data_IF_062079817940
#
_entry.id   IF_062079817940
#
_cell.length_a   1.000
_cell.length_b   1.000
_cell.length_c   1.000
_cell.angle_alpha   90.00
_cell.angle_beta   90.00
_cell.angle_gamma   90.00
#
_symmetry.space_group_name_H-M   'P 1'
#
loop_
_entity.id
_entity.type
_entity.pdbx_description
1 polymer ?
#
# COMPACT_ATOMS: atom_id res chain seq x y z
N UNK A 1 33.18 12.28 63.84
CA UNK A 1 33.27 11.12 63.03
C UNK A 1 31.81 11.17 62.05
N UNK A 2 30.44 11.66 62.53
CA UNK A 2 29.04 10.90 61.94
C UNK A 2 28.77 11.46 61.04
N UNK A 3 29.42 13.21 61.75
CA UNK A 3 28.77 13.60 60.27
C UNK A 3 29.98 14.29 59.22
N UNK A 4 31.11 14.10 59.49
CA UNK A 4 31.42 14.00 57.91
C UNK A 4 31.11 12.52 57.19
N UNK A 5 30.94 11.45 57.75
CA UNK A 5 30.49 10.19 57.33
C UNK A 5 29.00 10.64 56.43
N UNK A 6 28.26 11.49 56.80
CA UNK A 6 27.15 12.07 56.40
C UNK A 6 27.10 12.96 55.07
N UNK A 7 28.12 13.32 55.27
CA UNK A 7 28.08 14.88 54.70
C UNK A 7 28.73 13.92 53.15
N UNK A 8 29.78 12.92 53.05
CA UNK A 8 30.21 12.20 52.26
C UNK A 8 29.21 11.26 51.57
N UNK A 9 28.15 11.13 51.87
CA UNK A 9 26.96 10.43 52.00
C UNK A 9 26.00 10.89 50.91
N UNK A 10 25.78 12.21 51.62
CA UNK A 10 25.09 13.39 50.79
C UNK A 10 25.48 13.60 49.29
N UNK A 11 27.01 14.10 49.92
CA UNK A 11 27.52 14.78 48.80
C UNK A 11 27.71 13.40 47.24
N UNK A 12 27.99 12.34 47.86
CA UNK A 12 28.24 10.99 46.62
C UNK A 12 26.61 10.61 45.63
N UNK A 13 25.22 10.88 47.03
CA UNK A 13 24.46 11.18 46.13
C UNK A 13 23.66 11.82 45.45
N UNK A 14 24.16 12.62 45.75
CA UNK A 14 23.84 14.33 44.89
C UNK A 14 24.56 14.46 43.76
N UNK A 15 25.92 13.70 43.72
CA UNK A 15 27.10 13.74 42.31
C UNK A 15 26.07 12.33 41.59
N UNK A 16 26.21 11.44 41.77
CA UNK A 16 25.27 10.22 41.41
C UNK A 16 24.33 10.80 40.59
N UNK A 17 23.45 11.56 41.26
CA UNK A 17 22.02 12.08 40.66
C UNK A 17 22.15 13.42 39.66
N UNK A 18 23.43 14.64 40.26
CA UNK A 18 23.35 15.17 39.21
C UNK A 18 24.09 14.71 38.13
N UNK A 19 24.52 13.62 37.80
CA UNK A 19 25.34 12.74 36.75
C UNK A 19 23.90 11.95 35.99
N UNK A 20 23.56 11.56 37.00
CA UNK A 20 22.11 10.73 35.76
C UNK A 20 21.01 12.20 35.26
N UNK A 21 21.02 13.12 36.14
CA UNK A 21 20.29 13.96 35.16
C UNK A 21 20.94 14.96 33.97
N UNK A 22 22.17 14.85 34.00
CA UNK A 22 22.88 15.87 32.97
C UNK A 22 23.00 14.25 31.83
N UNK A 23 23.44 13.69 32.01
CA UNK A 23 24.13 12.04 31.35
C UNK A 23 22.25 12.11 30.55
N UNK A 24 20.63 12.35 31.06
CA UNK A 24 19.73 12.90 30.60
C UNK A 24 19.03 13.86 29.56
N UNK A 25 19.84 14.79 29.78
CA UNK A 25 19.73 16.04 29.49
C UNK A 25 20.36 16.28 28.36
N UNK A 26 21.24 15.86 27.81
CA UNK A 26 22.51 16.01 26.96
C UNK A 26 21.65 15.74 25.81
N UNK A 27 21.39 16.51 24.90
CA UNK A 27 20.83 15.76 23.04
C UNK A 27 22.10 14.56 22.92
N UNK A 28 21.42 13.49 22.41
CA UNK A 28 22.17 12.33 22.21
C UNK A 28 22.69 13.08 19.99
N UNK A 29 23.86 12.77 19.74
CA UNK A 29 24.47 13.30 18.28
C UNK A 29 23.34 12.71 17.66
N UNK A 30 22.54 13.81 16.33
CA UNK A 30 21.80 12.63 15.22
C UNK A 30 22.89 12.46 14.24
N UNK A 31 23.06 11.64 13.63
CA UNK A 31 23.83 10.79 12.72
C UNK A 31 22.84 10.54 11.89
N UNK A 32 23.12 10.80 10.41
CA UNK A 32 23.03 10.66 8.87
C UNK A 32 23.44 9.09 8.80
N UNK A 33 22.70 8.22 8.28
CA UNK A 33 22.78 7.05 7.94
C UNK A 33 23.96 6.72 7.20
N UNK A 34 24.48 7.84 5.99
CA UNK A 34 25.58 7.62 5.51
C UNK A 34 26.82 8.45 5.64
N UNK A 35 26.80 8.91 7.64
CA UNK A 35 27.85 9.21 7.82
C UNK A 35 28.40 7.63 8.62
N UNK A 36 27.54 7.26 8.75
CA UNK A 36 27.96 5.54 9.65
C UNK A 36 29.55 4.82 9.18
N UNK A 37 30.29 5.49 9.60
CA UNK A 37 31.94 4.76 9.51
C UNK A 37 32.39 3.41 10.57
N UNK A 38 33.31 2.97 9.74
CA UNK A 38 33.80 1.39 10.41
C UNK A 38 34.34 1.73 12.04
N UNK A 39 34.74 2.88 11.99
CA UNK A 39 35.43 3.02 13.78
C UNK A 39 34.27 3.51 14.42
N UNK A 40 33.08 3.78 14.27
CA UNK A 40 31.87 3.82 14.79
C UNK A 40 31.37 2.73 15.30
N UNK A 41 31.86 1.73 15.46
CA UNK A 41 31.42 -0.07 15.87
C UNK A 41 31.16 0.23 17.25
N UNK A 42 29.86 -0.56 17.87
CA UNK A 42 29.58 -0.57 19.26
C UNK A 42 29.14 0.67 19.84
N UNK A 43 29.49 2.07 19.25
CA UNK A 43 28.90 3.51 18.97
C UNK A 43 27.42 3.78 19.32
N UNK A 44 27.35 4.31 20.56
CA UNK A 44 25.91 4.85 20.30
C UNK A 44 25.18 5.87 19.64
N UNK A 45 24.24 5.81 19.36
CA UNK A 45 23.83 7.07 18.17
C UNK A 45 22.29 7.14 18.03
N UNK A 46 21.86 8.32 17.75
CA UNK A 46 20.04 8.75 17.06
C UNK A 46 20.17 8.70 15.52
N UNK A 47 19.41 7.96 15.11
CA UNK A 47 19.06 8.53 13.87
C UNK A 47 18.08 8.73 13.48
N UNK A 48 17.46 9.53 12.36
CA UNK A 48 15.72 9.81 12.30
C UNK A 48 15.47 9.85 11.00
N UNK A 49 14.64 9.17 10.49
CA UNK A 49 14.24 8.80 9.27
C UNK A 49 12.23 8.20 9.12
N UNK A 50 12.59 7.12 7.79
CA UNK A 50 10.67 7.04 7.23
C UNK A 50 10.89 5.45 7.25
N UNK A 51 10.44 4.80 7.89
CA UNK A 51 10.15 3.25 7.61
C UNK A 51 9.85 2.97 6.27
N UNK A 52 10.57 2.29 5.49
CA UNK A 52 9.82 2.20 3.89
C UNK A 52 9.44 0.47 3.60
N UNK A 53 9.94 -0.50 4.44
CA UNK A 53 9.32 -1.92 4.16
C UNK A 53 8.78 -1.95 5.32
N UNK A 54 8.05 -3.21 5.34
CA UNK A 54 7.50 -3.92 6.95
C UNK A 54 8.13 -4.62 7.68
N UNK A 55 8.36 -4.32 8.69
CA UNK A 55 9.20 -5.35 9.67
C UNK A 55 9.13 -6.79 9.59
N UNK A 56 10.32 -7.06 9.92
CA UNK A 56 10.23 -8.96 10.63
C UNK A 56 10.34 -8.60 11.88
N UNK A 57 8.65 -9.28 12.28
CA UNK A 57 8.65 -9.60 13.41
C UNK A 57 8.54 -11.10 13.53
N UNK A 58 8.86 -12.01 14.65
CA UNK A 58 9.18 -13.19 15.03
C UNK A 58 8.80 -13.38 16.62
N UNK A 59 6.78 -13.22 17.09
CA UNK A 59 6.62 -13.86 18.10
C UNK A 59 7.07 -14.64 18.81
N UNK A 60 7.33 -15.80 18.38
CA UNK A 60 8.22 -17.18 18.75
C UNK A 60 9.80 -16.69 19.53
N UNK A 61 10.08 -16.05 18.64
CA UNK A 61 12.07 -15.73 19.22
C UNK A 61 11.89 -14.46 19.64
N UNK A 62 10.62 -13.45 19.80
CA UNK A 62 10.68 -12.39 20.16
C UNK A 62 11.48 -11.09 19.48
N UNK A 63 11.69 -11.35 18.29
CA UNK A 63 12.43 -10.64 17.72
C UNK A 63 12.37 -9.63 16.65
N UNK A 64 12.81 -8.46 15.87
CA UNK A 64 11.75 -7.22 15.58
C UNK A 64 13.48 -7.01 14.44
N UNK A 65 12.70 -6.46 13.11
CA UNK A 65 13.91 -6.27 12.51
C UNK A 65 13.12 -5.03 11.58
N UNK A 66 13.26 -3.98 11.56
CA UNK A 66 13.10 -3.04 10.27
C UNK A 66 14.18 -2.09 9.70
N UNK A 67 13.76 -1.41 8.96
CA UNK A 67 14.78 -0.67 8.08
C UNK A 67 13.67 0.84 8.25
N UNK A 68 15.21 1.67 8.64
CA UNK A 68 15.00 3.41 8.61
C UNK A 68 15.84 4.02 7.08
N UNK A 69 14.81 4.86 6.58
CA UNK A 69 15.46 5.76 4.90
C UNK A 69 15.59 6.80 5.51
N UNK A 70 16.78 8.00 5.96
CA UNK A 70 16.58 8.95 6.09
C UNK A 70 17.06 10.20 4.82
N UNK A 71 16.72 9.52 3.73
CA UNK A 71 17.38 9.94 2.34
C UNK A 71 18.73 9.87 1.70
N UNK A 72 19.35 9.66 2.92
CA UNK A 72 21.50 9.51 2.53
C UNK A 72 21.87 7.59 2.46
N UNK A 73 20.29 7.07 3.30
CA UNK A 73 20.27 5.69 2.76
C UNK A 73 19.83 4.94 3.68
N UNK A 74 19.36 3.64 3.81
CA UNK A 74 19.28 2.84 4.56
C UNK A 74 19.76 1.95 5.50
N UNK A 75 19.33 1.83 6.98
CA UNK A 75 19.76 1.40 8.23
C UNK A 75 18.97 0.31 8.71
N UNK A 76 19.33 -0.91 8.68
CA UNK A 76 18.53 -1.72 9.61
C UNK A 76 18.45 -1.65 11.27
N UNK A 77 17.59 -1.69 11.43
CA UNK A 77 17.25 -1.84 13.45
C UNK A 77 17.12 -2.91 13.64
N UNK A 78 17.14 -3.65 14.99
CA UNK A 78 16.91 -4.76 15.26
C UNK A 78 16.81 -4.74 16.62
N UNK A 79 16.19 -5.26 17.67
CA UNK A 79 15.76 -5.23 18.30
C UNK A 79 15.16 -7.19 19.33
N UNK A 80 15.35 -7.65 20.06
CA UNK A 80 15.19 -8.50 21.00
C UNK A 80 14.56 -8.62 22.39
N UNK A 81 14.65 -9.93 22.19
CA UNK A 81 13.61 -10.37 23.38
C UNK A 81 12.59 -9.49 24.48
N UNK A 82 13.46 -8.77 25.89
CA UNK A 82 13.01 -7.74 26.12
C UNK A 82 12.51 -6.09 25.92
N UNK A 83 13.43 -6.16 24.63
CA UNK A 83 12.37 -5.06 24.13
C UNK A 83 11.25 -5.16 23.06
N UNK A 84 11.33 -6.44 22.33
CA UNK A 84 10.59 -6.76 21.73
C UNK A 84 8.97 -6.70 22.39
N UNK A 85 9.04 -7.55 23.88
CA UNK A 85 8.04 -7.68 24.36
C UNK A 85 7.55 -6.46 24.36
N UNK A 86 8.39 -5.61 25.34
CA UNK A 86 7.54 -4.13 25.59
C UNK A 86 6.63 -3.04 24.44
N UNK A 87 7.63 -3.57 23.53
CA UNK A 87 6.82 -2.68 22.24
C UNK A 87 5.69 -3.77 21.63
N UNK A 88 5.60 -4.67 21.60
CA UNK A 88 4.48 -5.66 21.46
C UNK A 88 3.21 -5.20 22.47
N UNK A 89 3.47 -5.18 24.03
CA UNK A 89 2.71 -4.56 24.79
C UNK A 89 2.22 -2.74 24.63
N UNK A 90 3.04 -2.20 24.50
CA UNK A 90 2.72 -0.80 24.32
C UNK A 90 1.94 -0.53 22.96
N UNK A 91 2.11 -2.04 21.98
CA UNK A 91 1.93 -1.38 20.72
C UNK A 91 2.46 -0.29 19.52
N UNK A 92 3.65 -0.72 20.11
CA UNK A 92 4.64 0.40 19.62
C UNK A 92 5.53 -0.03 18.12
N UNK A 93 5.23 -1.13 17.00
CA UNK A 93 5.67 -1.56 16.51
C UNK A 93 6.03 -0.40 14.52
N UNK A 94 6.74 -0.26 14.69
CA UNK A 94 6.84 0.98 13.30
C UNK A 94 6.40 -0.01 11.73
N UNK A 95 5.47 0.70 11.09
CA UNK A 95 5.16 0.50 10.21
C UNK A 95 5.43 0.90 8.70
N UNK A 96 5.24 0.75 7.75
CA UNK A 96 5.59 1.91 6.68
C UNK A 96 5.17 3.05 6.50
N UNK A 97 5.61 4.02 6.65
CA UNK A 97 5.46 5.60 6.34
C UNK A 97 5.73 6.42 7.87
N UNK A 98 5.84 5.56 8.43
CA UNK A 98 5.84 5.96 9.79
C UNK A 98 7.44 6.38 10.02
N UNK A 99 7.21 7.90 10.88
CA UNK A 99 8.52 8.76 11.14
C UNK A 99 9.17 8.37 12.40
N UNK A 100 10.53 7.41 12.73
CA UNK A 100 10.88 7.11 13.54
C UNK A 100 12.22 7.45 14.15
N UNK A 101 12.39 7.69 15.71
CA UNK A 101 13.94 8.09 16.28
C UNK A 101 14.07 7.30 16.61
N UNK A 102 15.52 6.70 16.40
CA UNK A 102 15.74 5.54 16.85
C UNK A 102 17.51 5.39 17.52
N UNK A 103 17.56 5.34 19.13
CA UNK A 103 18.59 5.26 19.84
C UNK A 103 18.73 3.71 19.97
N UNK A 104 19.91 3.51 20.02
CA UNK A 104 20.50 2.29 19.87
C UNK A 104 22.10 2.17 19.57
N UNK A 105 22.85 1.14 19.48
CA UNK A 105 24.36 0.71 19.08
C UNK A 105 25.15 0.42 18.09
N UNK A 106 25.39 0.84 17.35
CA UNK A 106 25.89 0.51 16.31
C UNK A 106 26.76 -0.83 16.25
N UNK A 107 26.41 -1.81 15.14
CA UNK A 107 27.28 -2.77 14.64
C UNK A 107 27.33 -2.76 13.39
N UNK A 108 28.51 -2.67 12.87
CA UNK A 108 29.38 -3.06 11.74
C UNK A 108 29.73 -4.38 11.65
N UNK A 109 29.16 -5.26 10.36
CA UNK A 109 29.67 -6.36 10.26
C UNK A 109 30.10 -6.78 8.51
N UNK A 110 31.07 -7.08 7.99
CA UNK A 110 30.93 -6.72 6.61
C UNK A 110 31.11 -5.65 5.84
N UNK A 111 31.23 -4.39 6.55
CA UNK A 111 31.01 -2.75 5.87
C UNK A 111 29.46 -2.84 5.99
N UNK A 112 28.50 -3.59 6.25
CA UNK A 112 27.18 -3.30 6.61
C UNK A 112 26.69 -3.33 7.76
N UNK A 113 26.58 -1.20 8.08
CA UNK A 113 26.25 -1.27 9.34
C UNK A 113 24.53 -1.45 10.22
N UNK A 114 24.25 -1.80 10.95
CA UNK A 114 23.12 -1.97 11.87
C UNK A 114 23.26 -1.26 13.09
N UNK A 115 22.03 -1.66 13.92
CA UNK A 115 21.35 -0.60 14.44
C UNK A 115 20.70 -1.61 15.72
N UNK A 116 21.05 -1.97 17.20
CA UNK A 116 20.55 -2.62 18.39
C UNK A 116 20.27 -1.60 18.90
N UNK A 117 18.83 -1.86 18.96
CA UNK A 117 17.46 -0.69 19.64
C UNK A 117 17.50 -1.75 21.14
N UNK A 118 18.58 -1.02 21.89
CA UNK A 118 18.60 -1.74 23.35
C UNK A 118 17.26 -1.21 24.20
N UNK A 119 16.75 -0.83 23.93
CA UNK A 119 15.32 -0.01 24.84
C UNK A 119 14.55 0.12 24.44
N UNK A 120 13.19 -0.09 24.18
CA UNK A 120 11.83 0.50 23.71
C UNK A 120 11.68 2.11 23.83
N UNK A 121 12.54 2.60 25.30
CA UNK A 121 11.99 3.84 25.37
C UNK A 121 13.09 4.93 24.20
N UNK A 122 13.88 4.14 23.62
CA UNK A 122 15.02 4.76 22.52
C UNK A 122 13.91 4.61 21.08
N UNK A 123 13.36 4.15 20.54
CA UNK A 123 12.25 4.29 19.60
C UNK A 123 11.27 4.89 19.41
N UNK A 124 10.99 6.57 19.61
CA UNK A 124 9.97 7.10 19.01
C UNK A 124 9.19 6.65 17.60
N UNK A 125 7.84 6.91 17.54
CA UNK A 125 7.12 6.50 16.33
C UNK A 125 6.54 7.42 15.96
N UNK A 126 5.86 8.40 15.21
CA UNK A 126 5.09 9.19 14.78
C UNK A 126 4.21 8.91 13.80
N UNK A 127 3.30 8.41 13.44
CA UNK A 127 2.52 8.37 11.92
C UNK A 127 1.94 9.12 11.72
N UNK A 128 2.28 9.71 10.45
CA UNK A 128 2.02 10.72 9.54
C UNK A 128 0.57 10.46 9.29
N UNK A 129 0.10 11.94 9.32
CA UNK A 129 -1.36 11.22 7.95
C UNK A 129 -1.58 11.53 7.24
N UNK A 130 -2.34 10.59 6.75
CA UNK A 130 -1.92 10.32 5.33
C UNK A 130 -2.58 11.31 3.87
N UNK A 131 -1.96 11.63 2.85
CA UNK A 131 -2.28 12.32 1.95
C UNK A 131 -3.58 11.94 0.87
N UNK A 132 -4.45 12.51 0.64
CA UNK A 132 -5.49 12.05 -0.21
C UNK A 132 -5.31 11.95 -1.28
N UNK A 133 -4.41 10.88 -2.58
CA UNK A 133 -4.18 11.15 -3.71
C UNK A 133 -5.40 10.18 -4.82
N UNK A 134 -4.96 10.48 -5.98
CA UNK A 134 -5.79 9.54 -7.14
C UNK A 134 -4.17 8.52 -7.53
N UNK A 135 -4.82 7.76 -7.83
CA UNK A 135 -4.16 6.32 -7.81
C UNK A 135 -2.85 6.69 -9.30
N UNK A 136 -3.38 7.85 -10.17
CA UNK A 136 -2.45 8.13 -11.45
C UNK A 136 -1.21 8.91 -10.80
N UNK A 137 -1.12 9.56 -9.57
CA UNK A 137 -0.16 10.14 -8.77
C UNK A 137 0.12 9.47 -8.27
N UNK A 138 0.76 8.23 -7.79
CA UNK A 138 1.71 7.32 -6.91
C UNK A 138 2.70 7.80 -7.62
N UNK A 139 2.82 7.49 -9.16
CA UNK A 139 4.24 7.31 -9.60
C UNK A 139 4.90 8.69 -9.43
N UNK A 140 4.63 9.63 -9.05
CA UNK A 140 4.74 11.26 -8.56
C UNK A 140 5.13 11.55 -7.20
N UNK A 141 5.09 10.34 -6.38
CA UNK A 141 5.04 10.39 -5.04
C UNK A 141 6.19 9.98 -4.29
N UNK A 142 6.96 11.25 -3.29
CA UNK A 142 8.01 10.82 -2.97
C UNK A 142 7.40 9.39 -2.19
N UNK A 143 8.62 8.26 -1.97
CA UNK A 143 9.11 7.47 -1.22
C UNK A 143 8.64 7.34 0.32
N UNK A 144 8.10 6.85 0.92
CA UNK A 144 7.96 6.79 2.78
C UNK A 144 6.81 7.83 2.95
N UNK A 145 6.64 8.75 1.95
CA UNK A 145 5.06 8.95 2.10
C UNK A 145 3.78 8.36 2.44
N UNK A 146 3.09 8.67 3.46
CA UNK A 146 1.56 8.08 3.69
C UNK A 146 0.35 8.60 2.88
N UNK A 147 0.20 7.91 2.27
CA UNK A 147 -0.94 8.52 0.87
C UNK A 147 -2.57 7.05 1.62
N UNK A 148 -3.35 7.81 0.77
CA UNK A 148 -4.49 7.25 0.70
C UNK A 148 -5.12 7.46 -0.45
N UNK A 149 -5.30 6.29 -1.43
CA UNK A 149 -5.75 6.27 -2.51
C UNK A 149 -6.94 5.15 -2.80
N UNK A 150 -7.67 4.98 -4.13
CA UNK A 150 -8.88 4.40 -4.14
C UNK A 150 -8.39 3.29 -5.67
N UNK A 151 -8.88 2.44 -5.34
CA UNK A 151 -8.78 1.39 -7.00
C UNK A 151 -9.43 -0.07 -6.92
N UNK A 152 -9.90 -0.02 -7.88
CA UNK A 152 -10.46 -1.75 -7.85
C UNK A 152 -9.47 -2.77 -8.41
N UNK A 153 -10.02 -3.64 -7.44
CA UNK A 153 -8.96 -5.22 -7.05
C UNK A 153 -9.32 -5.94 -8.61
N UNK A 154 -8.25 -6.39 -9.31
CA UNK A 154 -7.79 -6.70 -10.35
C UNK A 154 -7.58 -8.12 -10.44
N UNK A 155 -6.52 -8.17 -9.19
CA UNK A 155 -5.52 -9.38 -9.00
C UNK A 155 -5.28 -9.62 -7.60
N UNK A 156 -5.62 -11.06 -7.02
CA UNK A 156 -4.85 -10.90 -5.57
C UNK A 156 -4.21 -11.98 -5.66
N UNK A 157 -2.90 -11.82 -5.16
CA UNK A 157 -1.99 -12.89 -5.06
C UNK A 157 -0.77 -13.18 -3.66
N UNK A 158 -0.96 -14.27 -2.97
CA UNK A 158 0.36 -14.52 -2.00
C UNK A 158 1.73 -14.17 -2.37
N UNK A 159 2.68 -13.95 -1.99
CA UNK A 159 3.84 -14.40 -1.97
C UNK A 159 4.47 -14.59 -0.57
N UNK A 160 4.74 -16.20 -0.55
CA UNK A 160 4.94 -17.21 0.67
C UNK A 160 4.00 -16.43 1.20
N UNK A 161 4.18 -16.91 2.40
CA UNK A 161 3.27 -16.78 3.54
C UNK A 161 3.18 -15.21 4.10
N UNK A 162 3.94 -14.55 3.94
CA UNK A 162 3.92 -13.44 4.52
C UNK A 162 3.24 -12.06 3.90
N UNK A 163 3.49 -11.77 2.34
CA UNK A 163 2.69 -10.99 1.74
C UNK A 163 1.36 -11.16 1.07
N UNK A 164 0.63 -10.53 1.08
CA UNK A 164 -0.57 -10.66 -0.19
C UNK A 164 -0.01 -8.93 -0.88
N UNK A 165 0.14 -9.26 -2.06
CA UNK A 165 0.03 -8.65 -3.71
C UNK A 165 -1.57 -8.27 -4.13
N UNK A 166 -1.91 -7.02 -3.92
CA UNK A 166 -3.40 -6.68 -4.70
C UNK A 166 -2.94 -5.73 -5.89
N UNK A 167 -3.36 -6.31 -6.77
CA UNK A 167 -3.19 -4.96 -7.92
C UNK A 167 -4.21 -4.44 -8.21
N UNK A 168 -4.21 -3.30 -8.59
CA UNK A 168 -5.70 -2.27 -8.35
C UNK A 168 -5.59 -1.84 -9.98
N UNK A 169 -6.60 -1.01 -9.94
CA UNK A 169 -6.80 -0.03 -11.08
C UNK A 169 -7.67 1.09 -10.76
N UNK A 170 -7.63 2.53 -11.81
CA UNK A 170 -8.87 3.58 -11.30
C UNK A 170 -8.06 3.65 -13.10
N UNK A 171 -9.27 3.69 -14.14
CA UNK A 171 -8.68 4.16 -15.28
C UNK A 171 -7.49 3.07 -15.63
N UNK A 172 -7.31 4.13 -16.43
CA UNK A 172 -5.46 3.83 -16.75
C UNK A 172 -4.58 3.84 -15.67
N UNK A 173 -4.86 4.25 -14.53
CA UNK A 173 -3.44 4.12 -13.68
C UNK A 173 -3.84 2.85 -13.49
N UNK A 174 -2.98 2.04 -12.44
CA UNK A 174 -2.86 0.94 -11.99
C UNK A 174 -1.37 0.55 -11.28
N UNK A 175 -1.43 -0.37 -9.97
CA UNK A 175 -0.37 -0.16 -9.06
C UNK A 175 -0.51 -1.42 -8.05
N UNK A 176 0.58 -2.00 -7.62
CA UNK A 176 0.43 -2.74 -6.78
C UNK A 176 -0.13 -2.35 -4.95
N UNK A 177 -0.55 -2.77 -4.55
CA UNK A 177 -0.91 -2.91 -2.91
C UNK A 177 -0.27 -3.44 -2.35
N UNK A 178 0.41 -3.95 -1.48
CA UNK A 178 1.41 -4.89 -0.63
C UNK A 178 0.51 -4.84 0.74
N UNK A 179 -0.01 -6.01 0.72
CA UNK A 179 -0.59 -5.96 2.87
C UNK A 179 0.44 -7.01 3.20
N UNK A 180 0.97 -7.25 4.94
CA UNK A 180 1.98 -8.23 5.24
C UNK A 180 0.68 -8.64 5.94
N UNK A 181 0.45 -10.16 5.76
CA UNK A 181 -0.24 -11.32 5.83
C UNK A 181 0.64 -11.77 7.64
N UNK A 182 1.66 -11.59 7.81
CA UNK A 182 2.57 -11.69 8.85
C UNK A 182 2.34 -11.04 9.93
N UNK A 183 1.79 -10.12 10.15
CA UNK A 183 1.76 -8.83 11.14
C UNK A 183 0.26 -9.19 11.48
N UNK A 184 -0.57 -10.27 11.25
CA UNK A 184 -1.88 -9.98 12.03
C UNK A 184 -2.61 -9.62 13.07
N UNK A 185 -1.20 -9.68 14.42
CA UNK A 185 -1.67 -9.14 15.55
C UNK A 185 -1.35 -7.41 15.62
N UNK A 186 -1.31 -6.96 14.51
CA UNK A 186 -1.20 -5.26 14.08
C UNK A 186 -2.07 -5.03 12.87
N UNK A 187 -2.25 -5.96 11.76
CA UNK A 187 -2.91 -5.09 10.87
C UNK A 187 -3.78 -6.34 10.14
N UNK A 188 -5.19 -6.60 10.50
CA UNK A 188 -5.62 -7.72 10.12
C UNK A 188 -6.50 -6.75 8.88
N UNK A 189 -5.88 -7.75 7.38
CA UNK A 189 -6.58 -7.28 6.19
C UNK A 189 -8.10 -7.70 6.16
N UNK A 190 -8.67 -7.02 5.39
CA UNK A 190 -10.20 -7.57 5.32
C UNK A 190 -10.32 -8.90 4.39
N UNK A 191 -10.99 -9.71 3.75
CA UNK A 191 -11.35 -10.74 3.09
C UNK A 191 -11.35 -10.04 1.93
N UNK A 192 -10.71 -9.76 0.20
CA UNK A 192 -10.93 -9.12 -0.39
C UNK A 192 -11.02 -10.34 -1.51
N UNK A 193 -12.04 -10.01 -2.93
CA UNK A 193 -11.99 -10.34 -3.96
C UNK A 193 -12.20 -9.26 -5.20
N UNK A 194 -11.40 -9.83 -6.44
CA UNK A 194 -11.53 -9.16 -7.63
C UNK A 194 -13.07 -8.22 -8.10
N UNK A 195 -12.63 -7.44 -8.40
CA UNK A 195 -13.74 -6.32 -9.01
C UNK A 195 -14.27 -5.65 -7.53
N UNK A 196 -13.95 -5.63 -6.56
CA UNK A 196 -14.24 -4.90 -5.39
C UNK A 196 -13.60 -3.57 -5.63
N UNK A 197 -14.24 -2.32 -4.78
CA UNK A 197 -13.59 -1.27 -5.18
C UNK A 197 -12.64 -1.12 -3.72
N UNK A 198 -11.29 -0.83 -3.38
CA UNK A 198 -11.03 -0.64 -2.08
C UNK A 198 -10.46 1.11 -2.06
N UNK A 199 -10.74 1.39 -0.89
CA UNK A 199 -9.69 2.46 -0.47
C UNK A 199 -8.60 2.22 0.99
N UNK A 200 -7.43 2.38 0.31
CA UNK A 200 -6.04 1.97 0.67
C UNK A 200 -5.39 2.97 2.19
N UNK A 201 -5.01 3.06 2.63
CA UNK A 201 -4.17 3.63 3.34
C UNK A 201 -2.60 3.13 4.01
N UNK A 202 -1.40 3.59 3.46
CA UNK A 202 -0.61 3.10 3.44
C UNK A 202 0.90 4.27 3.10
N UNK A 203 2.22 3.55 2.96
CA UNK A 203 3.46 4.31 2.46
C UNK A 203 3.51 3.82 1.06
N UNK A 204 3.85 5.01 0.23
CA UNK A 204 4.97 4.49 -0.88
C UNK A 204 5.80 4.00 -0.61
N UNK A 205 5.86 2.65 -1.76
CA UNK A 205 7.14 1.88 -1.00
C UNK A 205 7.54 1.74 -3.04
N UNK A 206 8.35 0.88 -3.47
CA UNK A 206 8.84 0.54 -4.57
C UNK A 206 9.11 -0.78 -4.40
N UNK A 207 9.26 -1.03 -5.84
CA UNK A 207 9.84 -2.70 -5.88
C UNK A 207 9.88 -2.97 -7.64
N UNK A 208 11.02 -3.28 -7.83
CA UNK A 208 12.04 -3.22 -9.18
C UNK A 208 11.52 -2.06 -10.14
N UNK A 209 11.41 -0.52 -8.98
CA UNK A 209 11.34 0.26 -10.06
C UNK A 209 9.80 1.15 -10.26
N UNK A 210 9.01 0.06 -9.58
CA UNK A 210 7.36 0.54 -9.93
C UNK A 210 7.28 1.21 -8.47
N UNK A 211 6.29 2.09 -8.18
CA UNK A 211 5.87 2.58 -7.22
C UNK A 211 4.49 1.76 -6.72
N UNK A 212 4.79 1.26 -5.13
CA UNK A 212 3.20 0.64 -4.64
C UNK A 212 2.84 1.08 -3.18
N UNK A 213 2.11 0.99 -2.91
CA UNK A 213 1.31 1.02 -1.06
C UNK A 213 1.37 0.00 -0.83
N UNK A 214 2.63 0.44 0.64
CA UNK A 214 2.63 -0.65 1.53
C UNK A 214 1.10 -0.43 2.50
N UNK A 215 0.42 -1.17 2.22
CA UNK A 215 -0.83 -1.01 3.28
C UNK A 215 -0.69 -1.05 4.81
N UNK A 216 -1.11 0.33 5.43
CA UNK A 216 -1.80 0.02 6.73
C UNK A 216 -2.94 -0.09 7.18
N UNK A 217 -4.19 0.07 6.31
CA UNK A 217 -5.33 -0.11 6.14
C UNK A 217 -5.68 -0.26 4.94
N UNK A 218 -6.80 -1.26 5.01
CA UNK A 218 -7.67 -1.29 3.59
C UNK A 218 -9.02 -1.26 3.72
N UNK A 219 -9.69 -0.45 3.48
CA UNK A 219 -11.23 -0.25 3.71
C UNK A 219 -11.93 -0.98 2.34
N UNK A 220 -13.14 -1.92 2.01
CA UNK A 220 -13.81 -1.90 1.43
C UNK A 220 -14.83 -0.66 0.91
N UNK A 221 -14.54 0.48 -0.30
CA UNK A 221 -15.80 0.77 -0.76
C UNK A 221 -17.17 0.10 -0.81
N UNK A 222 -18.00 0.38 0.04
CA UNK A 222 -19.70 -0.01 0.03
C UNK A 222 -20.02 0.88 -1.06
N UNK A 223 -20.38 0.40 -2.26
CA UNK A 223 -22.11 1.15 -2.93
C UNK A 223 -20.95 0.56 -4.42
N UNK A 224 -21.58 1.18 -5.47
CA UNK A 224 -21.29 1.01 -6.96
C UNK A 224 -20.59 2.72 -7.18
N UNK A 225 -19.84 2.35 -6.93
CA UNK A 225 -18.52 4.17 -7.25
C UNK A 225 -19.03 4.43 -9.07
N UNK A 226 -19.52 5.61 -8.89
CA UNK A 226 -19.70 5.51 -10.31
C UNK A 226 -17.82 6.20 -10.97
N UNK A 227 -17.80 5.18 -11.82
CA UNK A 227 -16.57 5.27 -12.44
C UNK A 227 -15.90 6.30 -12.93
N UNK A 228 -14.78 6.66 -12.46
CA UNK A 228 -14.75 8.29 -13.10
C UNK A 228 -15.44 8.46 -14.44
N UNK A 229 -15.87 9.84 -14.48
CA UNK A 229 -16.43 10.27 -15.55
C UNK A 229 -15.12 10.52 -16.03
N UNK A 230 -13.75 11.04 -16.39
CA UNK A 230 -12.28 11.20 -16.49
C UNK A 230 -11.98 10.08 -18.04
N UNK A 231 -13.16 9.10 -17.72
CA UNK A 231 -12.29 7.61 -18.73
C UNK A 231 -13.90 7.26 -19.64
N UNK A 232 -14.96 7.69 -19.03
CA UNK A 232 -16.38 7.63 -19.79
C UNK A 232 -16.15 8.53 -20.86
N UNK A 233 -16.63 7.97 -22.16
CA UNK A 233 -16.78 8.47 -23.64
C UNK A 233 -17.52 8.18 -24.05
N UNK A 234 -18.25 8.78 -25.10
CA UNK A 234 -18.90 8.56 -26.56
C UNK A 234 -18.32 7.39 -27.04
N UNK A 235 -18.81 6.63 -27.53
CA UNK A 235 -18.50 5.36 -28.72
C UNK A 235 -17.83 5.98 -30.25
N UNK A 236 -18.74 7.03 -30.49
CA UNK A 236 -18.00 8.03 -31.80
C UNK A 236 -16.77 9.04 -31.24
N UNK A 237 -16.03 8.74 -30.42
CA UNK A 237 -14.92 9.85 -29.96
C UNK A 237 -13.57 8.32 -29.73
N UNK A 238 -14.24 7.16 -29.77
CA UNK A 238 -12.95 6.11 -29.56
C UNK A 238 -12.18 6.48 -31.22
N UNK A 239 -11.33 6.07 -31.34
CA UNK A 239 -10.25 6.44 -32.42
C UNK A 239 -8.92 5.41 -31.93
N UNK A 240 -8.06 5.36 -32.75
CA UNK A 240 -6.69 4.98 -32.89
C UNK A 240 -5.78 5.69 -32.28
N UNK A 241 -5.85 6.89 -31.62
CA UNK A 241 -5.20 7.60 -30.23
C UNK A 241 -5.98 7.07 -29.13
N UNK A 242 -6.76 6.29 -29.14
CA UNK A 242 -7.34 5.73 -27.32
C UNK A 242 -6.66 4.12 -27.30
N UNK A 243 -5.96 3.49 -28.50
CA UNK A 243 -5.48 1.98 -28.18
C UNK A 243 -4.74 1.90 -26.87
N UNK A 244 -4.74 0.69 -26.36
CA UNK A 244 -4.43 0.51 -24.95
C UNK A 244 -4.66 1.46 -24.30
N UNK A 245 -5.57 2.54 -24.18
CA UNK A 245 -6.43 3.01 -23.06
C UNK A 245 -7.67 1.99 -22.29
N UNK A 246 -7.77 2.80 -20.96
CA UNK A 246 -8.80 1.74 -20.57
C UNK A 246 -9.64 3.23 -20.85
N UNK A 247 -11.06 2.51 -20.91
CA UNK A 247 -11.88 3.54 -21.71
C UNK A 247 -13.83 2.42 -21.03
N UNK A 248 -14.37 4.19 -20.75
CA UNK A 248 -16.04 3.53 -20.29
C UNK A 248 -17.10 3.93 -21.19
N UNK A 249 -17.97 2.99 -21.98
CA UNK A 249 -19.16 3.20 -22.58
C UNK A 249 -20.20 2.82 -21.57
N UNK A 250 -21.43 3.83 -22.58
CA UNK A 250 -22.53 3.21 -22.04
C UNK A 250 -23.78 2.77 -23.34
N UNK A 251 -24.40 2.09 -23.88
CA UNK A 251 -24.61 1.81 -24.82
C UNK A 251 -25.86 0.89 -24.64
N UNK A 252 -26.51 0.53 -25.83
CA UNK A 252 -27.89 -0.63 -25.99
C UNK A 252 -26.83 -2.05 -26.88
N UNK A 253 -27.13 -3.03 -26.30
CA UNK A 253 -26.74 -3.74 -26.58
C UNK A 253 -27.70 -4.53 -27.62
N UNK A 254 -27.14 -3.81 -29.09
CA UNK A 254 -27.65 -4.27 -30.39
C UNK A 254 -27.42 -5.64 -30.88
N UNK A 255 -26.78 -6.13 -30.74
CA UNK A 255 -26.24 -8.19 -31.01
C UNK A 255 -25.93 -8.82 -29.94
N UNK A 256 -25.68 -9.53 -30.06
CA UNK A 256 -24.68 -11.13 -29.43
C UNK A 256 -24.62 -12.05 -29.90
N UNK A 257 -23.47 -12.35 -30.26
CA UNK A 257 -22.43 -13.58 -31.02
C UNK A 257 -21.97 -13.85 -30.20
N UNK A 258 -21.93 -15.55 -30.22
CA UNK A 258 -21.05 -16.37 -29.14
C UNK A 258 -19.94 -16.57 -30.28
N UNK A 259 -18.56 -16.55 -29.73
CA UNK A 259 -17.67 -17.54 -30.43
C UNK A 259 -17.18 -18.07 -29.61
N UNK A 260 -16.08 -19.00 -30.33
CA UNK A 260 -14.87 -20.24 -29.43
C UNK A 260 -14.90 -20.01 -27.90
N UNK A 261 -14.82 -18.79 -27.66
CA UNK A 261 -13.75 -18.33 -26.16
C UNK A 261 -14.99 -17.45 -25.26
N UNK A 262 -16.22 -17.00 -25.95
CA UNK A 262 -16.58 -16.15 -25.01
C UNK A 262 -17.59 -15.40 -26.09
N UNK A 263 -17.96 -14.40 -25.81
CA UNK A 263 -19.59 -13.57 -26.76
C UNK A 263 -18.83 -11.96 -27.12
N UNK A 264 -19.51 -11.81 -27.71
CA UNK A 264 -18.99 -10.59 -28.73
C UNK A 264 -20.70 -10.08 -28.75
N UNK A 265 -20.67 -8.71 -28.25
CA UNK A 265 -21.61 -8.09 -27.97
C UNK A 265 -21.25 -6.43 -29.12
N UNK A 266 -22.46 -6.02 -30.09
CA UNK A 266 -22.39 -5.13 -30.64
C UNK A 266 -23.04 -3.95 -29.79
N UNK A 267 -22.29 -2.43 -28.93
CA UNK A 267 -23.15 -1.69 -28.26
C UNK A 267 -23.22 -0.56 -28.95
N UNK A 268 -24.41 -0.06 -28.96
CA UNK A 268 -25.04 1.55 -29.69
C UNK A 268 -24.98 2.39 -28.60
N UNK A 269 -24.14 3.66 -28.20
CA UNK A 269 -24.69 4.19 -27.63
C UNK A 269 -25.53 5.57 -28.20
N UNK A 270 -25.95 6.87 -27.47
CA UNK A 270 -26.53 7.82 -27.79
C UNK A 270 -26.58 8.51 -29.10
N UNK A 271 -25.07 8.47 -29.34
CA UNK A 271 -24.72 8.98 -30.27
C UNK A 271 -25.08 8.34 -31.82
N UNK A 272 -25.48 6.70 -31.63
CA UNK A 272 -25.58 6.12 -32.71
C UNK A 272 -24.49 5.28 -33.23
N UNK A 273 -23.28 5.75 -32.72
CA UNK A 273 -22.06 4.78 -32.79
C UNK A 273 -21.76 3.86 -32.64
N UNK A 274 -21.31 2.45 -33.07
CA UNK A 274 -21.46 1.18 -32.53
C UNK A 274 -19.77 0.58 -32.25
N UNK A 275 -19.72 -0.04 -30.81
CA UNK A 275 -18.75 -0.51 -31.00
C UNK A 275 -18.52 -2.06 -30.60
N UNK A 276 -18.05 -3.12 -31.21
CA UNK A 276 -17.57 -4.10 -30.40
C UNK A 276 -17.17 -4.61 -29.22
N UNK A 277 -17.90 -5.31 -28.14
CA UNK A 277 -17.13 -5.71 -26.81
C UNK A 277 -17.42 -6.90 -26.91
N UNK A 278 -15.82 -7.12 -26.73
CA UNK A 278 -15.48 -8.82 -26.57
C UNK A 278 -15.01 -9.62 -25.17
N UNK A 279 -16.80 -9.91 -24.51
CA UNK A 279 -16.11 -10.95 -23.30
C UNK A 279 -15.59 -12.02 -23.76
N UNK A 280 -14.38 -12.33 -22.91
CA UNK A 280 -13.91 -13.74 -22.86
C UNK A 280 -14.76 -14.31 -22.19
N UNK A 281 -14.47 -16.05 -21.94
CA UNK A 281 -15.27 -17.10 -20.95
C UNK A 281 -14.51 -16.34 -19.16
N UNK A 282 -13.76 -16.36 -19.25
CA UNK A 282 -13.21 -15.58 -17.90
C UNK A 282 -13.99 -14.30 -17.78
N UNK A 283 -14.90 -13.33 -18.56
CA UNK A 283 -15.58 -12.17 -17.93
C UNK A 283 -17.06 -12.66 -18.12
N UNK A 284 -17.60 -13.29 -19.57
CA UNK A 284 -19.13 -13.86 -19.83
C UNK A 284 -19.36 -14.98 -18.75
N UNK A 285 -18.83 -15.54 -18.37
CA UNK A 285 -19.19 -16.67 -17.91
C UNK A 285 -19.27 -16.52 -16.05
N UNK A 286 -19.12 -15.55 -15.96
CA UNK A 286 -18.39 -15.09 -14.52
C UNK A 286 -19.48 -13.79 -14.49
N UNK A 287 -20.29 -13.55 -15.10
CA UNK A 287 -21.04 -12.88 -15.17
C UNK A 287 -22.31 -13.10 -15.06
N UNK A 288 -22.79 -11.92 -13.64
CA UNK A 288 -24.05 -12.67 -12.98
C UNK A 288 -25.41 -12.54 -13.76
N UNK A 289 -25.35 -11.59 -14.93
CA UNK A 289 -26.68 -11.60 -15.37
C UNK A 289 -26.40 -12.24 -17.29
N UNK A 290 -25.08 -12.58 -17.15
CA UNK A 290 -24.93 -13.29 -18.74
C UNK A 290 -25.79 -14.14 -18.98
N UNK A 291 -26.73 -14.55 -18.61
CA UNK A 291 -27.72 -15.56 -18.98
C UNK A 291 -29.30 -15.02 -19.06
N UNK A 292 -29.06 -13.78 -18.57
CA UNK A 292 -30.74 -12.84 -18.75
C UNK A 292 -30.20 -11.78 -19.64
N UNK A 293 -28.86 -11.54 -20.16
CA UNK A 293 -28.42 -10.06 -20.76
C UNK A 293 -28.96 -10.19 -22.62
N UNK A 294 -29.96 -9.62 -23.03
CA UNK A 294 -30.35 -9.63 -24.36
C UNK A 294 -30.35 -8.13 -24.90
N UNK A 295 -30.66 -8.24 -26.43
CA UNK A 295 -30.74 -7.58 -27.12
C UNK A 295 -32.22 -6.20 -26.77
N UNK A 296 -31.14 -5.18 -26.56
CA UNK A 296 -32.36 -3.91 -25.89
C UNK A 296 -31.72 -3.69 -24.58
N UNK A 297 -30.97 -4.61 -23.92
CA UNK A 297 -30.63 -4.09 -22.65
C UNK A 297 -29.44 -3.05 -22.73
N UNK A 298 -30.00 -2.48 -21.59
CA UNK A 298 -28.85 -1.11 -21.54
C UNK A 298 -27.71 -1.79 -20.69
N UNK A 299 -26.40 -1.19 -21.16
CA UNK A 299 -25.00 -2.03 -20.38
C UNK A 299 -24.15 -0.44 -20.26
N UNK A 300 -23.44 -0.55 -19.13
CA UNK A 300 -22.28 0.04 -19.11
C UNK A 300 -21.12 -0.34 -19.17
N UNK A 301 -19.66 -0.11 -19.60
CA UNK A 301 -19.23 -1.73 -20.04
C UNK A 301 -17.59 -0.45 -19.92
N UNK A 302 -16.51 -1.27 -19.29
CA UNK A 302 -14.93 -0.51 -18.96
C UNK A 302 -14.19 -1.66 -19.78
N UNK A 303 -13.25 -1.03 -19.95
CA UNK A 303 -12.26 -2.43 -20.82
C UNK A 303 -10.98 -1.46 -21.37
N UNK A 304 -9.84 -2.04 -21.82
CA UNK A 304 -9.03 -1.86 -22.59
C UNK A 304 -9.85 -1.51 -24.23
N UNK A 305 -9.18 -0.39 -24.76
CA UNK A 305 -9.53 -0.59 -26.55
C UNK A 305 -7.93 -1.03 -26.78
N UNK A 306 -8.54 -1.98 -27.63
CA UNK A 306 -7.73 -2.67 -28.90
C UNK A 306 -8.15 -3.08 -30.22
N UNK A 307 -7.55 -3.06 -31.45
CA UNK A 307 -7.38 -3.55 -32.79
C UNK A 307 -7.60 -4.63 -32.43
N UNK A 308 -8.15 -5.31 -33.21
CA UNK A 308 -8.53 -6.30 -33.91
C UNK A 308 -8.70 -6.90 -35.35
N UNK A 309 -7.76 -7.39 -36.72
CA UNK A 309 -8.10 -7.01 -37.63
C UNK A 309 -8.79 -5.91 -38.46
N UNK A 310 -8.36 -4.79 -37.98
CA UNK A 310 -8.16 -3.67 -38.63
C UNK A 310 -9.70 -2.72 -38.30
N UNK A 311 -10.33 -3.32 -36.44
CA UNK A 311 -11.92 -3.11 -36.21
C UNK A 311 -11.41 -2.69 -34.53
N UNK A 312 -11.99 -1.25 -33.83
CA UNK A 312 -11.65 -1.18 -32.90
C UNK A 312 -12.88 -1.80 -31.74
N UNK A 313 -11.90 -2.65 -30.79
CA UNK A 313 -12.81 -3.37 -30.07
C UNK A 313 -12.95 -3.13 -28.66
N UNK A 314 -13.51 -2.76 -27.67
CA UNK A 314 -13.36 -3.19 -26.24
C UNK A 314 -13.48 -4.39 -25.54
N UNK A 315 -12.72 -4.66 -24.86
CA UNK A 315 -12.16 -5.53 -23.78
C UNK A 315 -11.87 -5.43 -22.43
N UNK A 316 -13.41 -5.69 -21.93
CA UNK A 316 -13.11 -6.10 -20.10
C UNK A 316 -12.34 -7.07 -19.87
N UNK A 317 -11.91 -6.87 -18.40
CA UNK A 317 -11.07 -7.83 -17.76
C UNK A 317 -11.92 -8.43 -16.68
N UNK A 318 -12.58 -8.06 -16.41
CA UNK A 318 -13.45 -8.52 -15.08
C UNK A 318 -15.00 -8.79 -15.34
N UNK A 319 -16.01 -9.59 -15.12
CA UNK A 319 -16.92 -9.42 -14.73
C UNK A 319 -17.85 -8.04 -14.09
N UNK A 320 -16.86 -7.29 -12.90
CA UNK A 320 -17.28 -6.07 -12.62
C UNK A 320 -17.30 -4.99 -13.39
N UNK A 321 -16.49 -4.97 -14.61
CA UNK A 321 -16.31 -4.11 -15.71
C UNK A 321 -17.68 -4.29 -16.31
N UNK A 322 -18.09 -4.91 -16.35
CA UNK A 322 -19.85 -5.08 -17.34
C UNK A 322 -20.63 -4.95 -16.31
N UNK A 323 -21.56 -3.64 -16.41
CA UNK A 323 -23.17 -3.41 -15.44
C UNK A 323 -24.28 -3.03 -16.38
N UNK A 324 -25.40 -3.70 -15.99
CA UNK A 324 -26.58 -3.03 -16.14
C UNK A 324 -26.85 -1.84 -15.97
N UNK A 325 -27.00 -0.33 -16.88
CA UNK A 325 -27.32 0.68 -16.56
C UNK A 325 -28.96 0.54 -16.63
N UNK A 326 -29.37 0.65 -15.38
CA UNK A 326 -30.47 0.99 -14.96
C UNK A 326 -31.31 -0.12 -13.90
N UNK A 327 -30.83 -0.76 -13.91
CA UNK A 327 -31.44 -1.22 -12.02
C UNK A 327 -31.03 0.02 -10.42
N UNK A 328 -32.22 0.05 -10.90
CA UNK A 328 -32.30 0.91 -10.10
C UNK A 328 -32.48 0.05 -8.80
N UNK A 329 -31.70 0.18 -7.41
CA UNK A 329 -31.64 -0.62 -6.29
C UNK A 329 -32.72 0.02 -5.48
N UNK A 330 -33.91 -0.81 -5.81
CA UNK A 330 -34.76 -0.37 -5.01
C UNK A 330 -34.45 -1.11 -3.40
N UNK A 331 -33.75 0.03 -2.16
CA UNK A 331 -32.96 0.02 -0.88
C UNK A 331 -34.62 -0.27 -0.05
N UNK A 332 -34.34 -2.04 0.52
CA UNK A 332 -35.13 -2.35 1.54
C UNK A 332 -35.25 -0.42 2.54
#
# INVERSE_FOLDING_TARGET
MRLLKALTLLLATSSVIALVVASRATPRPLTTIAAVQPAMNFGYVRIEGVVVAYPTLSEQDKFLSFRVWDASGELRVTAYRAVVERLLAERRIPLPGDRVRVEGTLRIRDDEPSLILNAAEGLSIETPPASAIRLAELNGTPLGERVQTTGQVRRIRNVGNRLRVISVRDGDATAEVVSALDLSVIVTPPPLGAGQWIRVTGAVGEYRGAKQVLSSHVDIVQGDRIPSADYFRSIAELDERLLSRWVGVEGVVSDLRPFRQGMRADVTDASGASIVVVMFDSVWQHLPFSTTLSVGDRVRIEGELAEYRGQIELLPELPADVGLAGASRASP
#
